data_IF_377835246875
#
_entry.id   IF_377835246875
#
_cell.length_a   1.000
_cell.length_b   1.000
_cell.length_c   1.000
_cell.angle_alpha   90.00
_cell.angle_beta   90.00
_cell.angle_gamma   90.00
#
_symmetry.space_group_name_H-M   'P 1'
#
loop_
_entity.id
_entity.type
_entity.pdbx_description
1 polymer ?
#
# COMPACT_ATOMS: atom_id res chain seq x y z
N UNK A 1 -5.21 -21.51 4.51
CA UNK A 1 -4.97 -22.67 3.37
C UNK A 1 -4.39 -21.66 2.37
N UNK A 2 -3.13 -22.04 2.04
CA UNK A 2 -2.46 -21.57 0.82
C UNK A 2 -3.08 -22.12 -0.43
N UNK A 3 -2.63 -21.78 -1.46
CA UNK A 3 -2.89 -22.44 -2.65
C UNK A 3 -1.56 -23.68 -2.92
N UNK A 4 -0.90 -23.42 -2.02
CA UNK A 4 0.45 -24.26 -1.98
C UNK A 4 -0.02 -25.60 -1.41
N UNK A 5 -0.84 -25.70 -0.87
CA UNK A 5 -1.13 -26.84 0.74
C UNK A 5 -2.56 -27.72 -0.22
N UNK A 6 -2.47 -27.12 -1.38
CA UNK A 6 -3.34 -27.97 -2.02
C UNK A 6 -2.65 -29.56 -2.34
N UNK A 7 -3.19 -30.60 -2.75
CA UNK A 7 -3.03 -31.49 -3.23
C UNK A 7 -2.99 -31.95 -4.66
N UNK A 8 -1.63 -32.02 -5.08
CA UNK A 8 -1.46 -32.45 -6.72
C UNK A 8 -1.40 -31.43 -7.56
N UNK A 9 -0.19 -31.48 -8.19
CA UNK A 9 0.38 -30.40 -9.19
C UNK A 9 -1.00 -29.80 -9.95
N UNK A 10 -1.97 -30.65 -10.48
CA UNK A 10 -3.28 -30.06 -11.40
C UNK A 10 -3.82 -29.24 -10.52
N UNK A 11 -4.06 -29.65 -9.20
CA UNK A 11 -4.80 -28.88 -8.37
C UNK A 11 -4.33 -27.50 -8.15
N UNK A 12 -3.14 -27.41 -8.05
CA UNK A 12 -2.38 -25.88 -7.96
C UNK A 12 -2.62 -25.27 -8.86
N UNK A 13 -2.24 -25.89 -10.25
CA UNK A 13 -2.34 -25.22 -11.32
C UNK A 13 -3.67 -24.46 -11.60
N UNK A 14 -4.72 -25.07 -10.97
CA UNK A 14 -6.04 -24.87 -11.41
C UNK A 14 -6.45 -23.82 -10.36
N UNK A 15 -5.43 -23.59 -9.54
CA UNK A 15 -5.79 -22.67 -8.37
C UNK A 15 -5.24 -21.08 -8.43
N UNK A 16 -4.39 -21.67 -9.03
CA UNK A 16 -3.27 -20.32 -9.38
C UNK A 16 -4.01 -19.42 -11.17
N UNK A 17 -4.54 -20.52 -11.43
CA UNK A 17 -5.40 -19.62 -12.77
C UNK A 17 -6.75 -19.19 -12.37
N UNK A 18 -6.98 -19.63 -11.80
CA UNK A 18 -8.35 -19.13 -10.92
C UNK A 18 -8.46 -17.56 -10.19
N UNK A 19 -7.33 -17.83 -9.27
CA UNK A 19 -6.90 -16.49 -8.84
C UNK A 19 -6.10 -15.97 -9.57
N UNK A 20 -5.52 -15.89 -10.19
CA UNK A 20 -4.72 -14.58 -11.47
C UNK A 20 -6.11 -14.35 -12.27
N UNK A 21 -7.18 -14.86 -12.70
CA UNK A 21 -8.80 -14.85 -13.67
C UNK A 21 -9.41 -13.39 -12.83
N UNK A 22 -9.54 -14.43 -11.23
CA UNK A 22 -10.19 -13.17 -10.04
C UNK A 22 -9.52 -11.44 -9.76
N UNK A 23 -7.95 -11.68 -10.21
CA UNK A 23 -7.06 -10.98 -9.92
C UNK A 23 -7.54 -9.86 -10.97
N UNK A 24 -7.34 -10.39 -12.14
CA UNK A 24 -7.70 -9.64 -13.35
C UNK A 24 -9.12 -9.29 -13.50
N UNK A 25 -10.40 -9.53 -13.48
CA UNK A 25 -11.76 -8.76 -13.33
C UNK A 25 -11.97 -7.92 -11.96
N UNK A 26 -11.28 -8.16 -10.76
CA UNK A 26 -11.56 -6.90 -9.80
C UNK A 26 -10.33 -5.91 -10.59
N UNK A 27 -9.20 -5.63 -11.13
CA UNK A 27 -8.20 -4.90 -11.63
C UNK A 27 -8.60 -4.05 -12.63
N UNK A 28 -9.37 -5.36 -13.62
CA UNK A 28 -10.44 -4.59 -14.90
C UNK A 28 -11.27 -3.28 -14.34
N UNK A 29 -12.16 -3.96 -13.18
CA UNK A 29 -13.54 -3.01 -12.64
C UNK A 29 -12.39 -1.89 -11.94
N UNK A 30 -11.42 -1.74 -11.61
CA UNK A 30 -10.51 -0.54 -10.70
C UNK A 30 -9.81 0.46 -12.18
N UNK A 31 -10.16 -0.17 -13.18
CA UNK A 31 -9.78 0.73 -14.46
C UNK A 31 -10.96 1.62 -14.50
N UNK A 32 -11.90 1.31 -14.27
CA UNK A 32 -13.31 2.41 -14.73
C UNK A 32 -13.39 3.13 -13.17
N UNK A 33 -13.11 2.60 -12.25
CA UNK A 33 -12.45 3.54 -10.82
C UNK A 33 -11.87 4.44 -10.81
N UNK A 34 -10.74 4.65 -11.86
CA UNK A 34 -9.72 5.23 -11.89
C UNK A 34 -10.00 6.24 -13.02
N UNK A 35 -10.74 6.15 -14.06
CA UNK A 35 -11.67 7.17 -15.01
C UNK A 35 -12.46 8.13 -14.12
N UNK A 36 -13.52 7.17 -13.51
CA UNK A 36 -14.65 7.92 -13.42
C UNK A 36 -14.80 8.36 -11.25
N UNK A 37 -13.62 8.63 -10.85
CA UNK A 37 -12.92 9.07 -9.58
C UNK A 37 -12.90 11.18 -10.18
N UNK A 38 -11.87 10.72 -10.69
CA UNK A 38 -11.30 12.25 -10.86
C UNK A 38 -12.39 12.88 -12.08
N UNK A 39 -13.14 12.54 -12.91
CA UNK A 39 -14.32 13.38 -13.33
C UNK A 39 -15.59 13.51 -12.45
N UNK A 40 -15.96 12.59 -11.51
CA UNK A 40 -16.65 12.82 -10.88
C UNK A 40 -16.53 14.15 -9.98
N UNK A 41 -15.09 13.89 -9.68
CA UNK A 41 -14.46 15.27 -8.32
C UNK A 41 -14.26 16.47 -9.29
N UNK A 42 -14.66 16.51 -10.63
CA UNK A 42 -14.02 17.38 -11.30
C UNK A 42 -12.46 17.90 -11.24
N UNK A 43 -11.53 16.87 -11.00
CA UNK A 43 -10.21 17.04 -10.86
C UNK A 43 -9.66 17.35 -12.85
N UNK A 44 -9.10 18.35 -12.47
CA UNK A 44 -8.02 18.55 -13.94
C UNK A 44 -7.01 17.20 -14.20
N UNK A 45 -7.53 16.47 -15.41
CA UNK A 45 -6.24 15.62 -15.58
C UNK A 45 -4.91 16.09 -16.11
N UNK A 46 -3.60 16.13 -15.77
CA UNK A 46 -2.50 16.50 -16.40
C UNK A 46 -1.92 16.00 -17.16
N UNK A 47 -2.04 14.83 -17.07
CA UNK A 47 -1.11 13.95 -18.26
C UNK A 47 -2.47 12.59 -18.59
N UNK A 48 -2.62 12.48 -20.04
CA UNK A 48 -2.86 11.72 -20.97
C UNK A 48 -2.51 10.07 -20.47
N UNK A 49 -3.68 9.27 -20.41
CA UNK A 49 -3.10 7.68 -19.96
C UNK A 49 -2.62 7.20 -21.39
N UNK A 50 -1.43 6.50 -21.08
CA UNK A 50 -0.97 5.46 -21.86
C UNK A 50 -2.15 4.39 -22.90
N UNK A 51 -1.47 4.23 -23.74
CA UNK A 51 -2.63 3.03 -24.59
C UNK A 51 -2.74 1.80 -23.93
N UNK A 52 -0.95 1.09 -23.24
CA UNK A 52 -1.20 0.02 -22.72
C UNK A 52 -1.67 0.06 -20.90
N UNK A 53 -2.03 0.99 -20.40
CA UNK A 53 -1.53 1.47 -19.01
C UNK A 53 -2.27 0.59 -18.80
N UNK A 54 -4.01 0.21 -19.30
CA UNK A 54 -5.27 -0.33 -18.67
C UNK A 54 -4.91 -2.22 -17.96
N UNK A 55 -4.73 -2.54 -19.87
CA UNK A 55 -3.89 -3.90 -19.55
C UNK A 55 -2.65 -4.14 -18.99
N UNK A 56 -1.80 -3.30 -18.79
CA UNK A 56 -0.61 -3.46 -17.73
C UNK A 56 -1.34 -3.81 -16.18
N UNK A 57 -2.43 -2.57 -15.75
CA UNK A 57 -2.99 -2.72 -14.22
C UNK A 57 -3.64 -4.25 -14.22
N UNK A 58 -4.60 -4.43 -15.45
CA UNK A 58 -5.04 -5.99 -15.34
C UNK A 58 -4.09 -6.56 -15.06
N UNK A 59 -3.01 -7.04 -15.80
CA UNK A 59 -1.87 -8.18 -15.61
C UNK A 59 -1.26 -8.24 -14.43
N UNK A 60 -1.16 -6.61 -14.03
CA UNK A 60 -0.77 -6.61 -12.53
C UNK A 60 -1.63 -7.33 -11.67
N UNK A 61 -2.73 -6.75 -11.74
CA UNK A 61 -3.59 -7.47 -10.50
C UNK A 61 -3.41 -8.97 -10.37
N UNK A 62 -3.61 -9.40 -11.60
CA UNK A 62 -3.78 -10.86 -11.55
C UNK A 62 -2.31 -12.10 -11.18
N UNK A 63 -1.39 -11.21 -11.57
CA UNK A 63 -0.11 -11.56 -10.72
C UNK A 63 -0.65 -11.21 -9.13
N UNK A 64 -0.60 -10.15 -8.71
CA UNK A 64 -0.85 -9.76 -7.43
C UNK A 64 -1.32 -10.72 -6.57
N UNK A 65 -3.06 -11.37 -7.43
CA UNK A 65 -3.43 -12.04 -6.57
C UNK A 65 -3.27 -13.24 -6.24
N UNK A 66 -2.18 -14.31 -7.38
CA UNK A 66 -1.76 -15.33 -7.09
C UNK A 66 -0.70 -15.00 -5.88
N UNK A 67 0.16 -14.21 -5.69
CA UNK A 67 1.01 -14.13 -4.92
C UNK A 67 0.23 -13.58 -3.59
N UNK A 68 -0.44 -12.70 -3.38
CA UNK A 68 -0.70 -12.77 -2.21
C UNK A 68 -1.50 -13.87 -1.42
N UNK A 69 -2.33 -14.36 -2.21
CA UNK A 69 -2.82 -16.13 -1.86
C UNK A 69 -1.53 -17.32 -1.61
N UNK A 70 -0.58 -16.88 -2.28
CA UNK A 70 0.49 -17.78 -2.11
C UNK A 70 1.52 -17.11 -0.52
N UNK A 71 1.47 -16.04 -0.26
CA UNK A 71 2.27 -15.73 0.90
C UNK A 71 1.21 -15.15 1.90
N UNK A 72 0.11 -14.93 1.88
CA UNK A 72 -1.61 -14.59 3.62
C UNK A 72 -2.23 -16.11 3.14
N UNK A 73 -2.28 -16.75 2.05
CA UNK A 73 -3.43 -17.71 2.00
C UNK A 73 -4.82 -17.07 1.60
N UNK A 74 -5.68 -17.97 1.74
CA UNK A 74 -6.89 -17.34 1.98
C UNK A 74 -8.02 -16.74 2.76
N UNK A 75 -7.18 -16.17 4.02
CA UNK A 75 -7.16 -15.68 5.14
C UNK A 75 -7.82 -13.85 5.03
N UNK A 76 -8.88 -14.06 6.02
CA UNK A 76 -9.56 -12.32 5.54
C UNK A 76 -8.49 -11.21 5.78
N UNK A 77 -7.19 -11.62 6.37
CA UNK A 77 -6.21 -10.74 6.41
C UNK A 77 -5.79 -10.56 4.80
N UNK A 78 -5.33 -11.83 4.22
CA UNK A 78 -4.70 -11.61 3.11
C UNK A 78 -5.86 -11.15 2.09
N UNK A 79 -7.49 -11.40 2.45
CA UNK A 79 -8.09 -10.36 1.38
C UNK A 79 -7.95 -9.10 1.96
N UNK A 80 -8.06 -8.50 2.93
CA UNK A 80 -7.72 -7.15 3.41
C UNK A 80 -6.65 -6.53 2.51
N UNK A 81 -5.39 -7.10 2.98
CA UNK A 81 -4.08 -6.51 2.06
C UNK A 81 -4.26 -6.34 0.68
N UNK A 82 -4.61 -7.64 -0.10
CA UNK A 82 -5.09 -7.63 -1.59
C UNK A 82 -5.88 -6.17 -1.72
N UNK A 83 -6.77 -6.10 -1.09
CA UNK A 83 -7.69 -4.85 -1.72
C UNK A 83 -7.09 -3.46 -1.11
N UNK A 84 -6.32 -2.97 -0.10
CA UNK A 84 -5.49 -2.48 0.43
C UNK A 84 -4.60 -1.97 -0.88
N UNK A 85 -3.90 -2.77 -1.35
CA UNK A 85 -2.95 -3.30 -2.86
C UNK A 85 -3.74 -2.34 -4.06
N UNK A 86 -4.88 -2.93 -4.09
CA UNK A 86 -5.96 -2.57 -5.10
C UNK A 86 -5.85 -0.76 -5.34
N UNK A 87 -6.27 -0.39 -3.84
CA UNK A 87 -6.46 1.08 -3.82
C UNK A 87 -5.38 1.53 -3.53
N UNK A 88 -4.30 0.84 -3.51
CA UNK A 88 -2.86 2.22 -3.67
C UNK A 88 -2.78 2.05 -4.93
N UNK A 89 -3.16 0.85 -5.94
CA UNK A 89 -2.82 0.68 -7.20
C UNK A 89 -3.42 2.27 -7.62
N UNK A 90 -5.40 2.53 -7.41
CA UNK A 90 -6.18 3.55 -8.11
C UNK A 90 -5.66 5.25 -7.26
N UNK A 91 -5.13 4.98 -6.06
CA UNK A 91 -4.28 6.30 -5.63
C UNK A 91 -3.19 6.63 -6.51
N UNK A 92 -2.02 5.58 -6.90
CA UNK A 92 -1.08 6.08 -7.74
C UNK A 92 -1.25 6.27 -9.15
N UNK A 93 -2.53 5.82 -9.78
CA UNK A 93 -2.67 6.24 -11.41
C UNK A 93 -3.75 7.41 -11.19
N UNK A 94 -4.19 7.80 -9.97
CA UNK A 94 -5.35 9.08 -9.89
C UNK A 94 -4.20 10.07 -9.75
N UNK A 95 -3.24 10.04 -8.96
CA UNK A 95 -2.22 10.66 -8.63
C UNK A 95 -0.87 11.37 -9.54
N UNK A 96 -0.43 10.02 -10.60
CA UNK A 96 -0.44 10.50 -11.60
C UNK A 96 -0.99 11.08 -12.89
N UNK A 97 -2.36 11.08 -12.88
CA UNK A 97 -3.29 12.19 -13.99
C UNK A 97 -3.39 13.41 -13.40
N UNK A 98 -3.75 13.11 -11.87
CA UNK A 98 -4.07 14.62 -11.57
C UNK A 98 -3.32 15.29 -10.40
N UNK A 99 -2.00 14.66 -10.19
CA UNK A 99 -1.12 15.26 -8.49
C UNK A 99 -1.92 15.58 -7.30
N UNK A 100 -3.57 14.55 -7.55
CA UNK A 100 -4.17 14.52 -6.18
C UNK A 100 -5.08 13.47 -5.70
N UNK A 101 -4.52 13.48 -4.45
CA UNK A 101 -5.04 12.25 -3.77
C UNK A 101 -6.23 12.12 -3.18
N UNK A 102 -7.65 11.61 -3.96
CA UNK A 102 -9.50 11.86 -3.57
C UNK A 102 -9.06 11.58 -2.29
N UNK A 103 -9.82 12.01 -1.38
CA UNK A 103 -10.11 12.76 0.21
C UNK A 103 -10.70 10.46 0.26
N UNK A 104 -11.89 10.48 -0.54
CA UNK A 104 -12.50 9.14 -0.38
C UNK A 104 -11.68 7.65 -0.44
N UNK A 105 -10.27 7.52 -1.37
CA UNK A 105 -9.69 6.72 -0.75
C UNK A 105 -9.08 6.44 0.15
N UNK A 106 -8.26 7.56 0.86
CA UNK A 106 -7.86 7.85 2.22
C UNK A 106 -9.03 6.63 3.58
N UNK A 107 -10.05 7.17 3.19
CA UNK A 107 -11.55 7.07 3.50
C UNK A 107 -11.60 5.57 3.68
N UNK A 108 -11.21 5.01 2.73
CA UNK A 108 -11.27 3.32 2.40
C UNK A 108 -10.61 2.51 3.10
N UNK A 109 -9.39 2.97 2.64
CA UNK A 109 -8.11 2.69 3.70
C UNK A 109 -8.18 2.96 5.13
N UNK A 110 -8.71 3.64 5.69
CA UNK A 110 -9.06 3.46 7.34
C UNK A 110 -10.22 2.84 7.30
N UNK A 111 -11.24 2.79 6.65
CA UNK A 111 -12.23 1.95 6.81
C UNK A 111 -11.61 0.29 7.19
N UNK A 112 -11.07 -0.08 6.28
CA UNK A 112 -10.33 -1.27 5.77
C UNK A 112 -9.07 -1.65 7.34
N UNK A 113 -9.14 -0.94 7.41
CA UNK A 113 -7.48 -0.52 9.49
C UNK A 113 -8.92 -0.81 10.35
N UNK A 114 -10.27 -0.30 10.42
CA UNK A 114 -11.01 -0.89 11.14
C UNK A 114 -11.78 -2.05 10.87
N UNK A 115 -12.14 -2.51 9.91
CA UNK A 115 -12.38 -3.73 9.76
C UNK A 115 -11.45 -5.04 10.14
N UNK A 116 -10.05 -4.46 9.73
CA UNK A 116 -8.87 -5.55 10.23
C UNK A 116 -8.87 -5.41 11.83
N UNK A 117 -9.18 -4.48 12.54
CA UNK A 117 -9.02 -4.32 14.12
C UNK A 117 -10.12 -4.96 14.49
N UNK A 118 -11.50 -5.30 14.19
CA UNK A 118 -12.73 -5.90 14.52
C UNK A 118 -12.73 -7.29 14.43
N UNK A 119 -12.24 -7.57 12.90
CA UNK A 119 -11.68 -9.44 12.86
C UNK A 119 -10.43 -10.13 13.65
N UNK A 120 -9.91 -9.11 14.17
CA UNK A 120 -8.87 -9.35 14.35
C UNK A 120 -8.90 -9.63 16.01
N UNK A 121 -10.27 -8.43 17.19
CA UNK A 121 -10.71 -8.76 17.96
C UNK A 121 -11.58 -10.22 17.89
N UNK A 122 -12.30 -10.13 16.97
CA UNK A 122 -13.47 -11.42 16.77
C UNK A 122 -12.40 -12.78 16.44
N UNK A 123 -11.49 -12.59 16.25
CA UNK A 123 -10.44 -13.74 15.82
C UNK A 123 -10.04 -14.24 17.58
N UNK A 124 -9.58 -13.20 18.20
CA UNK A 124 -9.06 -13.74 19.39
C UNK A 124 -10.00 -14.07 20.23
N UNK A 125 -11.46 -13.83 20.39
CA UNK A 125 -12.03 -14.57 21.30
C UNK A 125 -13.14 -15.39 20.75
N UNK A 126 -13.34 -16.08 19.61
CA UNK A 126 -13.43 -17.18 19.19
C UNK A 126 -12.23 -18.42 19.06
N UNK A 127 -12.88 -19.43 19.73
CA UNK A 127 -11.76 -20.69 19.90
C UNK A 127 -11.80 -21.41 18.19
N UNK A 128 -10.84 -21.48 18.18
CA UNK A 128 -10.56 -22.68 16.13
C UNK A 128 -10.98 -21.63 15.01
N UNK A 129 -11.25 -20.09 15.37
CA UNK A 129 -11.15 -19.26 13.67
C UNK A 129 -10.28 -18.56 13.32
N UNK A 130 -9.36 -19.90 12.62
CA UNK A 130 -7.58 -19.94 11.90
C UNK A 130 -7.99 -19.45 10.76
N UNK A 131 -9.35 -19.51 10.00
CA UNK A 131 -9.37 -18.46 9.15
C UNK A 131 -9.76 -17.07 9.38
N UNK A 132 -9.96 -16.71 10.98
CA UNK A 132 -9.59 -15.42 10.66
C UNK A 132 -8.19 -14.93 11.12
N UNK A 133 -7.65 -15.58 11.77
CA UNK A 133 -6.26 -15.43 11.77
C UNK A 133 -5.57 -14.54 11.23
N UNK A 134 -5.05 -13.46 11.96
CA UNK A 134 -4.71 -12.00 11.68
C UNK A 134 -3.38 -11.82 12.62
N UNK A 135 -2.47 -11.38 11.78
CA UNK A 135 -1.18 -10.82 11.84
C UNK A 135 -0.99 -9.33 13.10
N UNK A 136 -0.60 -9.98 14.44
CA UNK A 136 -0.51 -9.34 15.59
C UNK A 136 -0.29 -8.16 15.41
N UNK A 137 -0.80 -6.73 14.48
CA UNK A 137 -0.76 -5.02 14.47
C UNK A 137 -1.23 -4.78 16.08
N UNK A 138 -0.72 -4.99 17.28
CA UNK A 138 -1.78 -4.30 18.32
C UNK A 138 -2.02 -2.98 18.11
N UNK A 139 -3.10 -2.96 19.05
CA UNK A 139 -3.73 -1.57 18.54
C UNK A 139 -3.37 -0.19 19.17
N UNK A 140 -2.11 -0.49 19.77
CA UNK A 140 -1.17 1.08 19.87
C UNK A 140 -0.01 1.07 18.92
N UNK A 141 0.11 -0.07 18.35
CA UNK A 141 0.93 -0.44 17.30
C UNK A 141 0.45 0.77 16.07
N UNK A 142 -1.02 0.51 15.57
CA UNK A 142 -1.97 0.92 14.86
C UNK A 142 -2.22 2.74 14.82
N UNK A 143 -2.39 2.83 16.37
CA UNK A 143 -2.16 4.18 16.63
C UNK A 143 -1.20 5.14 16.43
N UNK A 144 0.02 4.69 16.78
CA UNK A 144 1.34 5.04 16.40
C UNK A 144 1.39 5.31 15.20
N UNK A 145 1.25 4.37 14.07
CA UNK A 145 1.29 4.00 12.77
C UNK A 145 0.89 5.23 12.14
N UNK A 146 -0.77 5.68 12.74
CA UNK A 146 -1.36 6.84 12.32
C UNK A 146 -0.45 7.91 12.54
N UNK A 147 0.46 8.73 13.50
CA UNK A 147 1.30 9.64 13.57
C UNK A 147 2.34 9.40 13.31
N UNK A 148 3.09 8.47 13.63
CA UNK A 148 4.74 8.47 13.19
C UNK A 148 5.19 8.75 11.99
N UNK A 149 4.70 8.93 11.00
CA UNK A 149 4.62 9.96 9.77
C UNK A 149 4.13 10.71 9.07
N UNK A 150 2.37 10.74 9.72
CA UNK A 150 1.60 11.95 9.19
C UNK A 150 2.21 13.09 9.85
N UNK A 151 2.43 12.74 11.65
CA UNK A 151 2.30 14.48 12.32
C UNK A 151 4.14 15.25 11.55
N UNK A 152 4.82 14.44 11.58
CA UNK A 152 5.90 14.80 10.99
C UNK A 152 5.93 15.67 9.59
N UNK A 153 4.95 14.77 8.73
CA UNK A 153 4.70 15.42 7.99
C UNK A 153 3.72 16.69 7.22
N UNK A 154 3.01 16.52 8.39
CA UNK A 154 1.97 17.56 8.72
C UNK A 154 2.78 18.77 9.12
N UNK A 155 3.91 18.37 10.25
CA UNK A 155 4.45 19.71 10.27
C UNK A 155 5.44 20.46 9.38
N UNK A 156 5.81 19.32 8.90
CA UNK A 156 7.11 19.85 7.62
C UNK A 156 6.01 21.02 6.58
N UNK A 157 4.71 20.42 6.33
CA UNK A 157 3.53 21.40 5.72
C UNK A 157 3.69 22.63 6.13
N UNK A 158 3.50 22.67 7.32
CA UNK A 158 3.34 23.98 8.25
C UNK A 158 4.14 25.08 8.13
N UNK A 159 5.13 24.90 8.03
CA UNK A 159 6.27 25.56 7.53
C UNK A 159 6.75 25.33 6.06
N UNK A 160 6.57 24.83 5.53
CA UNK A 160 6.57 24.88 4.14
C UNK A 160 5.36 24.38 3.27
N UNK A 161 4.99 25.28 3.05
CA UNK A 161 3.64 24.62 2.45
C UNK A 161 3.39 24.12 1.10
N UNK A 162 4.28 23.65 0.50
CA UNK A 162 4.93 22.93 -0.99
C UNK A 162 5.53 22.03 -0.87
N UNK A 163 5.64 21.64 0.64
CA UNK A 163 6.48 20.70 0.57
C UNK A 163 6.15 18.86 0.58
N UNK A 164 4.93 18.97 0.83
CA UNK A 164 4.08 17.92 0.48
C UNK A 164 2.76 18.05 0.62
N UNK A 165 2.22 16.98 -0.60
CA UNK A 165 0.90 16.88 -0.89
C UNK A 165 -0.37 16.70 0.74
N UNK A 166 -1.18 17.29 0.79
CA UNK A 166 -1.69 16.97 2.08
C UNK A 166 -2.94 15.46 1.93
N UNK A 167 -2.74 15.04 0.31
CA UNK A 167 -3.53 13.49 -0.04
C UNK A 167 -2.32 12.54 0.55
N UNK A 168 -0.71 12.75 0.42
CA UNK A 168 0.27 12.06 1.14
C UNK A 168 -0.11 11.96 2.48
N UNK A 169 -0.35 13.12 3.39
CA UNK A 169 -0.50 12.68 4.86
C UNK A 169 -1.45 12.05 5.07
N UNK A 170 -2.66 12.40 4.23
CA UNK A 170 -3.79 11.82 5.12
C UNK A 170 -3.83 10.21 4.43
N UNK A 171 -2.97 10.38 3.50
CA UNK A 171 -2.29 8.53 2.93
C UNK A 171 -1.76 7.81 4.05
N UNK A 172 -0.95 8.04 4.52
CA UNK A 172 0.03 8.20 5.49
C UNK A 172 -0.65 7.44 7.01
N UNK A 173 -1.37 8.50 6.99
CA UNK A 173 -2.43 8.49 8.60
C UNK A 173 -3.06 7.33 8.20
N UNK A 174 -3.96 7.24 6.84
CA UNK A 174 -4.80 5.69 7.08
C UNK A 174 -3.95 4.80 6.87
N UNK A 175 -2.70 4.09 6.08
CA UNK A 175 -1.94 3.49 6.18
C UNK A 175 -1.78 2.89 7.34
N UNK A 176 -0.81 3.74 8.03
CA UNK A 176 -0.17 3.84 8.93
C UNK A 176 -1.56 3.21 10.38
N UNK A 177 -2.12 3.51 10.36
CA UNK A 177 -3.78 2.68 10.92
C UNK A 177 -3.75 1.03 10.94
N UNK A 178 -4.03 0.59 9.36
CA UNK A 178 -3.96 -0.39 8.92
C UNK A 178 -2.70 -1.38 8.83
N UNK A 179 -1.72 -0.87 9.05
CA UNK A 179 -0.34 -1.74 8.92
C UNK A 179 0.30 -1.41 9.82
N UNK A 180 -0.01 -0.59 10.96
CA UNK A 180 1.26 -0.38 12.49
C UNK A 180 2.28 0.42 12.00
N UNK A 181 2.85 0.82 12.90
CA UNK A 181 4.14 1.80 12.73
C UNK A 181 5.16 1.10 11.84
N UNK A 182 5.30 -0.02 12.23
CA UNK A 182 6.88 -0.71 11.94
C UNK A 182 7.10 -0.57 10.19
N UNK A 183 5.59 -1.38 9.69
CA UNK A 183 5.41 -1.19 7.90
C UNK A 183 5.34 0.06 7.54
N UNK A 184 4.64 1.19 8.09
CA UNK A 184 4.18 2.49 7.67
C UNK A 184 5.95 3.09 7.42
N UNK A 185 6.98 3.25 8.71
CA UNK A 185 8.14 3.62 9.07
C UNK A 185 8.63 3.14 7.64
N UNK A 186 9.01 1.80 7.41
CA UNK A 186 9.82 1.26 6.25
C UNK A 186 9.22 1.24 4.92
N UNK A 187 7.61 1.72 4.63
CA UNK A 187 6.84 1.94 3.56
C UNK A 187 7.30 3.26 2.80
N UNK A 188 7.20 4.28 3.95
CA UNK A 188 7.43 5.69 3.31
C UNK A 188 8.93 6.24 3.35
N UNK A 189 9.93 5.39 4.46
CA UNK A 189 11.60 5.87 3.99
C UNK A 189 11.39 4.74 2.03
N UNK A 190 11.24 3.61 1.98
CA UNK A 190 11.34 3.10 0.67
C UNK A 190 10.70 4.14 -0.28
N UNK A 191 9.25 4.55 0.06
CA UNK A 191 8.57 5.45 -0.90
C UNK A 191 9.61 6.71 -1.03
N UNK A 192 9.96 7.58 0.13
CA UNK A 192 10.98 8.31 0.11
C UNK A 192 12.48 8.17 -0.72
N UNK A 193 13.19 7.33 -0.72
CA UNK A 193 13.73 6.62 -1.21
C UNK A 193 13.70 6.84 -3.07
N UNK A 194 12.59 6.08 -3.36
CA UNK A 194 12.22 5.94 -4.89
C UNK A 194 11.89 7.55 -5.24
N UNK A 195 10.84 8.03 -4.60
CA UNK A 195 10.56 9.65 -5.04
C UNK A 195 12.09 10.39 -5.14
N UNK A 196 12.55 10.34 -4.16
CA UNK A 196 13.83 11.11 -4.14
C UNK A 196 15.36 10.63 -5.67
N UNK A 197 14.90 9.74 -5.58
CA UNK A 197 15.94 8.85 -7.05
C UNK A 197 14.99 9.20 -8.34
N UNK A 198 14.32 9.29 -8.28
CA UNK A 198 12.88 9.66 -9.46
C UNK A 198 13.30 11.82 -9.42
N UNK A 199 13.48 12.27 -8.13
CA UNK A 199 13.58 13.61 -8.24
C UNK A 199 14.79 14.14 -8.79
N UNK A 200 16.30 13.50 -8.39
CA UNK A 200 17.25 13.77 -8.86
C UNK A 200 17.36 13.57 -10.26
N UNK A 201 16.92 12.35 -11.00
CA UNK A 201 17.21 11.80 -12.06
C UNK A 201 16.50 13.31 -13.15
N UNK A 202 15.14 13.87 -12.50
CA UNK A 202 14.55 14.88 -13.49
C UNK A 202 15.58 16.01 -13.18
N UNK A 203 15.91 16.01 -12.04
CA UNK A 203 16.55 17.78 -11.74
C UNK A 203 18.14 17.38 -12.56
N UNK A 204 18.92 16.37 -12.99
CA UNK A 204 19.67 16.65 -14.07
C UNK A 204 19.38 15.98 -15.49
N UNK A 205 18.34 15.48 -15.69
CA UNK A 205 17.75 15.36 -16.95
C UNK A 205 17.43 17.06 -17.29
N UNK A 206 17.14 18.24 -16.68
CA UNK A 206 16.04 18.83 -17.37
C UNK A 206 14.68 19.19 -17.80
N UNK A 207 14.40 18.24 -17.44
CA UNK A 207 13.00 17.54 -18.05
C UNK A 207 11.58 18.39 -17.28
N UNK A 208 11.93 18.84 -15.94
CA UNK A 208 10.99 19.78 -15.27
C UNK A 208 11.79 20.76 -14.58
N UNK A 209 11.33 21.96 -14.99
CA UNK A 209 11.17 23.26 -14.35
C UNK A 209 12.10 23.43 -12.55
N UNK A 210 12.14 24.40 -12.61
CA UNK A 210 13.13 24.22 -10.84
C UNK A 210 11.34 24.18 -9.55
N UNK A 211 10.20 24.77 -10.33
CA UNK A 211 9.21 24.70 -9.56
C UNK A 211 7.89 23.42 -9.88
N UNK A 212 8.38 22.65 -11.28
CA UNK A 212 7.38 21.82 -11.45
C UNK A 212 7.30 20.52 -10.53
N UNK A 213 5.88 20.77 -9.58
CA UNK A 213 5.49 19.30 -8.55
C UNK A 213 5.28 18.29 -9.40
N UNK A 214 6.01 16.86 -8.77
CA UNK A 214 5.98 15.63 -9.34
C UNK A 214 4.79 14.58 -8.47
N UNK A 215 4.31 14.38 -8.74
CA UNK A 215 3.15 13.35 -7.68
C UNK A 215 4.53 12.31 -7.14
N UNK A 216 4.18 12.44 -5.67
CA UNK A 216 4.72 11.57 -4.82
C UNK A 216 3.90 10.04 -4.33
N UNK A 217 2.12 10.58 -4.32
CA UNK A 217 1.40 9.21 -3.91
C UNK A 217 2.25 7.91 -4.83
N UNK A 218 2.61 8.06 -5.97
CA UNK A 218 3.28 7.00 -6.61
C UNK A 218 4.10 5.94 -5.65
N UNK A 219 5.32 6.68 -4.95
CA UNK A 219 6.50 6.34 -4.35
C UNK A 219 5.84 6.07 -3.46
N UNK A 220 5.02 6.70 -2.69
CA UNK A 220 4.37 6.05 -1.15
C UNK A 220 3.66 4.57 -1.73
N UNK A 221 2.64 4.65 -2.57
CA UNK A 221 1.83 3.67 -2.70
C UNK A 221 3.04 2.41 -2.92
N UNK A 222 4.09 2.20 -3.75
CA UNK A 222 5.24 1.07 -4.19
C UNK A 222 5.75 1.10 -2.48
N UNK A 223 6.03 2.08 -1.95
CA UNK A 223 6.77 1.97 -0.76
C UNK A 223 5.89 0.73 0.31
N UNK A 224 4.35 1.81 0.44
CA UNK A 224 3.62 0.98 1.35
C UNK A 224 3.10 -0.96 0.67
N UNK A 225 3.26 -0.96 -0.40
CA UNK A 225 2.99 -2.25 -1.22
C UNK A 225 4.03 -3.25 -0.68
N UNK A 226 5.84 -2.81 -1.16
CA UNK A 226 6.43 -3.58 -0.85
C UNK A 226 6.67 -3.88 0.68
N UNK A 227 6.34 -3.42 1.76
CA UNK A 227 5.80 -3.22 3.05
C UNK A 227 4.75 -4.42 3.74
N UNK A 228 4.08 -4.94 3.01
CA UNK A 228 3.19 -6.02 2.99
C UNK A 228 3.73 -7.20 2.95
N UNK A 229 4.85 -7.30 2.44
CA UNK A 229 5.28 -8.77 1.94
C UNK A 229 7.20 -8.84 3.05
N UNK A 230 7.64 -7.47 3.20
CA UNK A 230 8.63 -7.49 3.71
C UNK A 230 8.90 -6.47 5.35
N UNK A 231 7.31 -5.74 5.47
CA UNK A 231 7.91 -4.54 6.34
C UNK A 231 8.28 -5.00 7.66
N UNK A 232 8.15 -6.03 8.25
CA UNK A 232 7.85 -6.20 9.73
C UNK A 232 9.04 -7.18 9.46
N UNK A 233 10.13 -8.23 8.52
CA UNK A 233 11.12 -8.51 8.11
C UNK A 233 12.03 -7.70 8.76
N UNK A 234 12.01 -6.82 7.49
CA UNK A 234 13.34 -5.31 7.36
C UNK A 234 13.48 -4.49 9.15
N UNK A 235 12.00 -4.28 9.46
CA UNK A 235 11.79 -3.75 10.59
C UNK A 235 12.56 -4.23 12.02
N UNK A 236 12.42 -5.66 11.96
CA UNK A 236 13.05 -6.81 12.98
C UNK A 236 14.16 -6.99 12.68
N UNK A 237 15.02 -7.18 11.75
CA UNK A 237 16.14 -7.24 11.32
C UNK A 237 17.04 -5.88 11.90
N UNK A 238 16.49 -4.08 11.44
CA UNK A 238 17.36 -2.97 11.80
C UNK A 238 16.74 -3.16 13.48
N UNK A 239 16.10 -3.04 14.32
CA UNK A 239 15.80 -3.57 15.47
C UNK A 239 17.17 -4.02 16.34
N UNK A 240 17.21 -5.55 15.59
CA UNK A 240 18.50 -6.79 16.32
C UNK A 240 19.69 -6.13 16.05
N UNK A 241 19.82 -5.50 14.73
CA UNK A 241 20.86 -4.61 14.16
C UNK A 241 21.59 -3.25 15.51
N UNK A 242 20.16 -2.63 16.27
CA UNK A 242 20.17 -1.58 16.30
C UNK A 242 20.99 -2.37 18.32
N UNK A 243 19.88 -3.05 18.43
CA UNK A 243 20.40 -3.94 19.94
C UNK A 243 21.88 -4.24 20.26
N UNK A 244 22.45 -5.09 19.23
CA UNK A 244 23.71 -5.76 18.97
C UNK A 244 24.37 -4.71 18.87
N UNK A 245 24.08 -3.57 18.55
CA UNK A 245 25.32 -2.43 18.00
C UNK A 245 25.48 -1.52 19.42
N UNK A 246 24.06 -1.78 20.45
CA UNK A 246 24.27 -1.29 21.81
C UNK A 246 24.60 -1.94 22.83
N UNK A 247 24.84 -3.10 22.70
CA UNK A 247 25.51 -4.37 23.59
C UNK A 247 26.02 -5.08 22.86
N UNK A 248 27.35 -4.76 22.73
CA UNK A 248 28.37 -5.49 21.91
C UNK A 248 28.81 -6.61 22.97
N UNK A 249 28.46 -6.91 24.12
CA UNK A 249 28.61 -7.97 24.50
C UNK A 249 28.33 -9.42 25.18
N UNK A 250 26.80 -9.53 23.84
CA UNK A 250 26.00 -10.78 24.08
C UNK A 250 26.28 -11.58 22.55
#
# INVERSE_FOLDING_TARGET
MTWLEISGTVGRVAACLGFFIAGMAIFYLLTKVIYRIPEKQQLERLHEPGKFRNAGIVIFGGVAAVLFTGFFGMGLQGIIYFLFLAVLTVVTFIDMDTMEIPFMLNVIIFVMGVVSLILQFVSDTVPGSEFLAMDEVTIVSRLIGMICISLPLYLIVLFIPEGFGGGDIKLMFAAGFLLGWKATVVGFFIGLILGGIYGVICLVRRSHGKNDHFAFGPFLSVGLAITLFCGNIIMNHYIDFIKAAMNPEI
#
